data_IF_548324872070
#
_entry.id   IF_548324872070
#
_cell.length_a   1.000
_cell.length_b   1.000
_cell.length_c   1.000
_cell.angle_alpha   90.00
_cell.angle_beta   90.00
_cell.angle_gamma   90.00
#
_symmetry.space_group_name_H-M   'P 1'
#
loop_
_entity.id
_entity.type
_entity.pdbx_description
1 polymer ?
#
# COMPACT_ATOMS: atom_id res chain seq x y z
N UNK A 1 -3.15 -13.97 3.25
CA UNK A 1 -2.23 -12.69 2.11
C UNK A 1 -2.53 -14.02 0.72
N UNK A 2 -1.43 -13.26 -0.06
CA UNK A 2 -1.52 -13.83 -1.69
C UNK A 2 0.11 -14.43 -1.66
N UNK A 3 0.16 -15.25 -1.99
CA UNK A 3 1.52 -15.84 -2.29
C UNK A 3 1.99 -15.69 -4.18
N UNK A 4 2.43 -14.69 -4.39
CA UNK A 4 2.98 -14.57 -6.23
C UNK A 4 4.28 -15.23 -6.41
N UNK A 5 4.13 -16.04 -7.26
CA UNK A 5 5.25 -16.52 -7.82
C UNK A 5 5.59 -16.97 -9.23
N UNK A 6 6.34 -16.91 -9.84
CA UNK A 6 6.86 -17.10 -11.03
C UNK A 6 6.64 -18.88 -11.40
N UNK A 7 6.55 -19.76 -12.01
CA UNK A 7 6.21 -21.22 -12.16
C UNK A 7 6.31 -21.68 -13.77
N UNK A 8 6.56 -20.57 -14.54
CA UNK A 8 7.27 -21.11 -15.96
C UNK A 8 6.35 -20.03 -16.97
N UNK A 9 4.96 -19.41 -16.37
CA UNK A 9 4.11 -18.62 -17.44
C UNK A 9 4.52 -17.54 -17.75
N UNK A 10 3.98 -16.79 -18.30
CA UNK A 10 3.96 -15.30 -18.70
C UNK A 10 3.63 -14.37 -17.80
N UNK A 11 3.43 -14.91 -16.46
CA UNK A 11 2.71 -13.80 -15.32
C UNK A 11 3.12 -14.89 -13.92
N UNK A 12 3.23 -14.17 -12.92
CA UNK A 12 3.24 -14.91 -11.98
C UNK A 12 1.74 -15.52 -11.16
N UNK A 13 1.47 -16.94 -10.59
CA UNK A 13 0.63 -17.77 -10.01
C UNK A 13 0.36 -17.25 -8.87
N UNK A 14 -0.75 -17.17 -8.34
CA UNK A 14 -1.82 -16.95 -7.17
C UNK A 14 -1.72 -17.81 -6.26
N UNK A 15 -1.54 -18.01 -5.12
CA UNK A 15 -1.56 -19.14 -4.20
C UNK A 15 -1.96 -18.40 -2.77
N UNK A 16 -2.72 -19.07 -2.04
CA UNK A 16 -3.55 -18.43 -0.47
C UNK A 16 -1.93 -18.35 0.43
N UNK A 17 -1.53 -17.44 0.84
CA UNK A 17 -0.69 -17.50 1.57
C UNK A 17 -1.44 -17.82 3.43
N UNK A 18 -0.17 -17.02 4.13
CA UNK A 18 -1.06 -17.22 5.46
C UNK A 18 -1.86 -16.06 5.98
N UNK A 19 -3.06 -16.38 7.11
CA UNK A 19 -3.82 -15.02 7.25
C UNK A 19 -2.74 -13.99 8.18
N UNK A 20 -3.07 -12.79 8.56
CA UNK A 20 -2.13 -11.68 8.67
C UNK A 20 -3.40 -11.00 9.43
N UNK A 21 -2.49 -11.16 10.88
CA UNK A 21 -3.75 -10.45 11.97
C UNK A 21 -2.99 -8.78 12.07
N UNK A 22 -4.37 -7.96 12.10
CA UNK A 22 -4.15 -6.62 12.29
C UNK A 22 -3.86 -6.33 13.87
N UNK A 23 -3.37 -5.78 14.23
CA UNK A 23 -2.99 -5.34 15.25
C UNK A 23 -3.77 -3.80 16.12
N UNK A 24 -3.83 -3.07 14.92
CA UNK A 24 -4.50 -1.44 14.87
C UNK A 24 -5.67 -1.52 14.52
N UNK A 25 -6.58 -0.74 14.57
CA UNK A 25 -7.54 -0.10 14.46
C UNK A 25 -7.28 1.05 13.22
N UNK A 26 -8.23 0.82 11.96
CA UNK A 26 -7.93 1.68 11.22
C UNK A 26 -8.23 3.16 11.07
N UNK A 27 -9.08 3.18 11.88
CA UNK A 27 -10.09 4.01 12.40
C UNK A 27 -9.66 5.38 13.28
N UNK A 28 -8.81 4.82 13.77
CA UNK A 28 -7.66 5.59 15.09
C UNK A 28 -6.83 5.70 14.29
N UNK A 29 -5.95 5.44 12.86
CA UNK A 29 -4.95 5.99 12.98
C UNK A 29 -5.08 7.39 12.55
N UNK A 30 -3.42 8.05 12.57
CA UNK A 30 -3.21 9.17 12.45
C UNK A 30 -1.42 9.23 12.08
N UNK A 31 -1.46 9.65 10.96
CA UNK A 31 -0.22 10.38 10.58
C UNK A 31 0.73 10.70 11.27
N UNK A 32 0.55 11.80 12.29
CA UNK A 32 1.84 12.03 13.36
C UNK A 32 2.44 10.72 14.35
N UNK A 33 1.37 9.84 14.19
CA UNK A 33 1.44 9.03 15.56
C UNK A 33 2.57 7.73 15.00
N UNK A 34 3.07 8.01 13.46
CA UNK A 34 4.17 7.07 13.04
C UNK A 34 5.29 7.92 12.30
N UNK A 35 6.40 7.36 12.44
CA UNK A 35 7.61 8.29 11.51
C UNK A 35 7.52 7.92 10.38
N UNK A 36 6.95 6.62 9.58
CA UNK A 36 7.04 6.65 8.19
C UNK A 36 6.06 5.22 7.71
N UNK A 37 5.58 5.25 6.47
CA UNK A 37 4.03 4.49 5.82
C UNK A 37 5.31 3.37 5.16
N UNK A 38 4.66 1.97 5.14
CA UNK A 38 4.72 0.84 4.49
C UNK A 38 3.41 0.40 3.65
N UNK A 39 3.68 0.14 2.15
CA UNK A 39 2.56 -0.02 1.55
C UNK A 39 3.06 -1.16 1.04
N UNK A 40 2.43 -2.78 1.01
CA UNK A 40 2.55 -3.82 0.60
C UNK A 40 2.09 -3.96 -0.63
N UNK A 41 2.71 -4.73 -1.72
CA UNK A 41 1.92 -4.69 -2.76
C UNK A 41 0.78 -5.91 -2.91
N UNK A 42 0.80 -6.88 -4.03
CA UNK A 42 -0.18 -7.73 -4.13
C UNK A 42 -1.29 -7.63 -4.47
N UNK A 43 -2.74 -7.77 -4.62
CA UNK A 43 -4.04 -7.91 -4.86
C UNK A 43 -4.67 -6.30 -4.20
N UNK A 44 -4.49 -6.77 -2.97
CA UNK A 44 -5.49 -5.37 -2.10
C UNK A 44 -4.99 -3.66 -2.78
N UNK A 45 -3.75 -3.59 -3.56
CA UNK A 45 -3.98 -1.84 -3.56
C UNK A 45 -4.81 -1.94 -4.69
N UNK A 46 -5.43 -2.65 -5.57
CA UNK A 46 -6.18 -3.02 -6.61
C UNK A 46 -7.42 -2.08 -6.19
N UNK A 47 -7.77 -2.39 -4.98
CA UNK A 47 -8.99 -2.17 -3.99
C UNK A 47 -8.70 -0.91 -3.43
N UNK A 48 -8.14 -0.88 -2.05
CA UNK A 48 -7.37 0.11 -1.44
C UNK A 48 -7.67 1.55 -2.47
N UNK A 49 -7.45 1.46 -3.47
CA UNK A 49 -7.00 2.44 -4.52
C UNK A 49 -8.36 3.83 -4.74
N UNK A 50 -9.47 2.85 -4.09
CA UNK A 50 -10.63 3.69 -3.99
C UNK A 50 -11.38 3.77 -3.25
N UNK A 51 -10.51 4.07 -2.15
CA UNK A 51 -10.77 4.23 -0.38
C UNK A 51 -10.21 5.25 -0.01
N UNK A 52 -11.28 6.41 0.00
CA UNK A 52 -10.99 7.84 -0.07
C UNK A 52 -10.10 7.82 1.38
N UNK A 53 -10.22 7.35 2.31
CA UNK A 53 -9.50 7.33 4.05
C UNK A 53 -8.26 6.98 3.83
N UNK A 54 -8.04 5.94 2.51
CA UNK A 54 -6.64 5.74 2.67
C UNK A 54 -5.78 6.48 1.60
N UNK A 55 -6.13 6.87 0.75
CA UNK A 55 -5.79 8.19 0.12
C UNK A 55 -5.37 9.52 0.65
N UNK A 56 -6.52 9.91 1.64
CA UNK A 56 -6.23 10.83 2.60
C UNK A 56 -5.02 10.37 3.49
N UNK A 57 -4.69 9.04 4.28
CA UNK A 57 -3.59 8.95 4.71
C UNK A 57 -2.24 8.78 4.34
N UNK A 58 -2.22 8.49 3.18
CA UNK A 58 -1.38 8.45 2.14
C UNK A 58 -0.47 9.84 1.37
N UNK A 59 -1.78 10.71 1.25
CA UNK A 59 -1.16 12.15 1.24
C UNK A 59 -0.92 13.14 2.51
N UNK A 60 -1.50 12.41 3.93
CA UNK A 60 -0.95 12.96 4.85
C UNK A 60 0.48 12.56 5.34
N UNK A 61 1.41 11.56 5.46
CA UNK A 61 2.19 11.17 5.21
C UNK A 61 3.34 11.62 3.97
N UNK A 62 2.61 12.25 3.04
CA UNK A 62 3.18 12.80 2.11
C UNK A 62 3.67 14.22 2.46
N UNK A 63 2.55 14.87 2.86
CA UNK A 63 2.33 16.21 3.05
C UNK A 63 3.56 16.88 4.25
N UNK A 64 3.49 15.64 5.33
CA UNK A 64 4.81 15.64 6.38
C UNK A 64 5.81 15.75 5.99
N UNK A 65 6.27 15.34 4.96
CA UNK A 65 7.69 14.69 4.46
C UNK A 65 7.93 13.70 5.22
N UNK A 66 7.01 12.48 5.50
CA UNK A 66 7.71 11.26 6.06
C UNK A 66 8.02 10.52 5.20
N UNK A 67 9.00 9.53 5.46
CA UNK A 67 9.11 8.30 4.17
C UNK A 67 8.02 7.61 4.13
N UNK A 68 7.81 7.14 2.82
CA UNK A 68 6.95 6.26 2.53
C UNK A 68 7.59 4.93 1.48
N UNK A 69 7.78 3.62 2.17
CA UNK A 69 8.00 2.63 1.06
C UNK A 69 6.87 2.10 0.75
N UNK A 70 6.67 2.25 -0.70
CA UNK A 70 5.81 0.96 -1.75
C UNK A 70 6.69 0.33 -2.66
N UNK A 71 6.20 -1.32 -2.22
CA UNK A 71 7.05 -2.38 -3.26
C UNK A 71 5.45 -2.75 -3.61
N UNK A 72 5.98 -3.64 -4.75
CA UNK A 72 5.05 -4.32 -6.10
C UNK A 72 3.99 -3.30 -6.94
N UNK A 73 2.42 -3.65 -6.32
CA UNK A 73 1.31 -3.39 -6.72
C UNK A 73 1.16 -1.92 -5.97
N UNK A 74 1.84 -2.08 -4.58
CA UNK A 74 1.61 -0.73 -3.27
C UNK A 74 1.79 0.63 -4.13
N UNK A 75 2.14 0.60 -5.52
CA UNK A 75 2.76 2.22 -6.03
C UNK A 75 1.48 3.17 -6.56
N UNK A 76 0.36 1.81 -6.79
CA UNK A 76 -0.98 1.92 -7.44
C UNK A 76 -1.67 2.91 -6.40
N UNK A 77 -1.10 3.14 -4.66
CA UNK A 77 -2.03 3.98 -4.06
C UNK A 77 -0.95 5.14 -3.83
N UNK A 78 -0.24 5.26 -4.09
CA UNK A 78 0.85 6.25 -4.34
C UNK A 78 0.08 7.49 -6.15
N UNK A 79 0.03 6.85 -6.88
CA UNK A 79 -0.77 7.12 -8.12
C UNK A 79 -2.00 7.53 -7.30
N UNK A 80 -3.05 7.26 -7.16
CA UNK A 80 -3.98 7.42 -7.13
C UNK A 80 -4.11 8.59 -5.86
N UNK A 81 -2.70 8.35 -5.41
CA UNK A 81 -3.22 9.65 -3.92
C UNK A 81 -2.61 10.80 -4.65
N UNK A 82 -2.26 10.77 -6.04
CA UNK A 82 -1.29 11.97 -6.94
C UNK A 82 0.15 12.80 -6.14
N UNK A 83 0.37 11.35 -5.48
CA UNK A 83 2.11 11.60 -4.43
C UNK A 83 3.22 11.53 -5.49
N UNK A 84 2.65 10.87 -6.84
CA UNK A 84 4.09 10.35 -7.47
C UNK A 84 4.56 11.75 -8.58
N UNK A 85 3.57 12.80 -8.27
CA UNK A 85 3.88 14.05 -9.21
C UNK A 85 5.40 14.19 -8.91
N UNK A 86 6.46 14.64 -10.03
CA UNK A 86 7.96 14.96 -9.52
C UNK A 86 8.76 14.23 -8.71
N UNK A 87 8.46 12.92 -8.62
CA UNK A 87 8.71 11.75 -8.03
C UNK A 87 9.97 10.31 -9.23
N UNK A 88 11.09 10.28 -9.09
CA UNK A 88 11.32 9.18 -9.56
C UNK A 88 11.18 7.73 -9.31
#
# INVERSE_FOLDING_TARGET
TAIHDFEGDQTYSEKPGHLFALNFDFDKVKASDYDALVIPGGRAPEYLRLNEKVLELVRDFDKAGKPIAAVCHGAQLLAAAGTLKDRE
#
